data_IF_659391057935
#
_entry.id   IF_659391057935
#
_cell.length_a   1.000
_cell.length_b   1.000
_cell.length_c   1.000
_cell.angle_alpha   90.00
_cell.angle_beta   90.00
_cell.angle_gamma   90.00
#
_symmetry.space_group_name_H-M   'P 1'
#
loop_
_entity.id
_entity.type
_entity.pdbx_description
1 polymer ?
#
# COMPACT_ATOMS: atom_id res chain seq x y z
N UNK A 1 26.83 23.96 -17.02
CA UNK A 1 25.43 24.92 -16.28
C UNK A 1 25.08 24.07 -15.39
N UNK A 2 25.39 24.79 -13.42
CA UNK A 2 26.04 24.46 -12.19
C UNK A 2 23.85 23.29 -12.17
N UNK A 3 23.42 24.13 -12.42
CA UNK A 3 21.86 23.12 -12.22
C UNK A 3 21.89 21.78 -12.79
N UNK A 4 22.29 21.80 -14.46
CA UNK A 4 21.68 21.05 -14.92
C UNK A 4 22.58 19.46 -14.78
N UNK A 5 23.92 19.61 -14.02
CA UNK A 5 25.16 18.78 -13.80
C UNK A 5 24.32 18.80 -12.30
N UNK A 6 24.09 19.14 -11.42
CA UNK A 6 23.65 19.18 -9.88
C UNK A 6 22.08 17.67 -9.75
N UNK A 7 20.98 17.96 -10.93
CA UNK A 7 19.77 17.63 -11.25
C UNK A 7 20.43 15.98 -11.85
N UNK A 8 21.27 15.85 -12.78
CA UNK A 8 21.93 14.43 -13.60
C UNK A 8 22.84 13.56 -12.33
N UNK A 9 23.32 14.45 -11.43
CA UNK A 9 24.05 13.76 -10.23
C UNK A 9 22.97 13.45 -8.97
N UNK A 10 22.01 13.72 -8.99
CA UNK A 10 20.34 12.74 -8.41
C UNK A 10 20.22 13.95 -7.26
N UNK A 11 20.54 15.34 -6.91
CA UNK A 11 20.76 16.05 -6.31
C UNK A 11 19.17 16.55 -6.03
N UNK A 12 18.72 16.32 -4.94
CA UNK A 12 17.46 16.87 -4.69
C UNK A 12 16.42 17.98 -5.27
N UNK A 13 15.54 18.10 -5.90
CA UNK A 13 15.27 19.28 -6.87
C UNK A 13 14.99 20.65 -5.87
N UNK A 14 14.15 20.61 -4.23
CA UNK A 14 14.17 21.11 -3.37
C UNK A 14 15.78 22.00 -3.05
N UNK A 15 16.73 21.46 -3.27
CA UNK A 15 17.79 21.66 -2.86
C UNK A 15 18.07 22.55 -3.61
N UNK A 16 18.56 22.11 -5.05
CA UNK A 16 18.60 23.07 -6.30
C UNK A 16 17.95 23.77 -6.23
N UNK A 17 16.50 24.14 -5.85
CA UNK A 17 15.47 25.27 -6.02
C UNK A 17 16.14 26.57 -4.84
N UNK A 18 16.24 25.44 -3.22
CA UNK A 18 17.19 26.80 -2.40
C UNK A 18 18.19 27.17 -3.17
N UNK A 19 19.39 26.71 -3.65
CA UNK A 19 20.51 27.12 -4.24
C UNK A 19 20.36 28.16 -5.50
N UNK A 20 19.18 28.21 -6.15
CA UNK A 20 19.26 28.87 -7.28
C UNK A 20 18.05 29.61 -7.00
N UNK A 21 17.40 29.77 -5.73
CA UNK A 21 16.74 31.58 -5.22
C UNK A 21 15.34 31.14 -6.31
N UNK A 22 15.08 30.10 -6.84
CA UNK A 22 13.88 29.78 -8.01
C UNK A 22 12.36 28.29 -7.08
N UNK A 23 11.64 28.68 -7.45
CA UNK A 23 10.67 27.78 -6.70
C UNK A 23 10.27 26.40 -7.35
N UNK A 24 10.34 25.75 -7.14
CA UNK A 24 10.69 24.09 -7.38
C UNK A 24 9.73 24.23 -8.55
N UNK A 25 8.77 24.93 -9.06
CA UNK A 25 7.92 24.45 -9.80
C UNK A 25 8.30 25.07 -11.10
N UNK A 26 9.15 26.24 -11.33
CA UNK A 26 9.98 26.85 -12.02
C UNK A 26 10.74 25.64 -12.68
N UNK A 27 11.66 24.78 -12.08
CA UNK A 27 12.81 23.95 -11.92
C UNK A 27 12.00 22.68 -12.59
N UNK A 28 10.60 22.49 -12.06
CA UNK A 28 10.23 21.21 -12.88
C UNK A 28 9.54 21.62 -14.30
N UNK A 29 8.98 22.83 -14.33
CA UNK A 29 8.70 23.14 -15.82
C UNK A 29 10.22 23.35 -16.38
N UNK A 30 11.21 23.40 -15.99
CA UNK A 30 12.72 23.98 -17.08
C UNK A 30 13.02 22.13 -17.43
N UNK A 31 13.14 21.63 -16.20
CA UNK A 31 13.40 20.00 -16.41
C UNK A 31 12.71 19.40 -17.78
N UNK A 32 11.08 19.56 -17.76
CA UNK A 32 10.27 18.97 -18.57
C UNK A 32 10.63 19.56 -20.38
N UNK A 33 11.28 20.98 -20.03
CA UNK A 33 11.13 21.97 -21.31
C UNK A 33 12.89 21.37 -22.12
N UNK A 34 13.65 20.83 -21.00
CA UNK A 34 14.97 20.61 -21.89
C UNK A 34 14.59 19.43 -21.72
N UNK A 35 13.97 18.55 -21.35
CA UNK A 35 14.24 17.08 -21.84
C UNK A 35 15.02 16.27 -20.18
N UNK A 36 15.29 16.79 -19.74
CA UNK A 36 16.56 16.34 -18.89
C UNK A 36 16.00 15.17 -18.05
N UNK A 37 16.83 14.22 -17.87
CA UNK A 37 16.10 12.71 -17.16
C UNK A 37 17.23 12.93 -15.87
N UNK A 38 16.44 12.87 -14.73
CA UNK A 38 17.85 12.33 -13.28
C UNK A 38 18.10 10.85 -13.61
N UNK A 39 19.45 10.02 -13.49
CA UNK A 39 19.67 9.36 -12.90
C UNK A 39 18.81 9.55 -11.49
N UNK A 40 17.77 8.32 -11.64
CA UNK A 40 17.17 7.59 -9.93
C UNK A 40 18.16 8.01 -9.12
N UNK A 41 17.97 8.35 -7.91
CA UNK A 41 18.77 7.95 -6.80
C UNK A 41 18.49 6.73 -5.86
N UNK A 42 16.93 6.43 -6.15
CA UNK A 42 16.18 5.47 -5.89
C UNK A 42 15.98 4.74 -7.13
N UNK A 43 16.84 4.32 -8.32
CA UNK A 43 16.96 3.36 -8.88
C UNK A 43 16.96 2.14 -8.47
N UNK A 44 15.84 1.26 -8.71
CA UNK A 44 16.26 -0.18 -7.75
C UNK A 44 16.88 -0.95 -9.41
N UNK A 45 18.09 -1.85 -9.11
CA UNK A 45 18.72 -2.20 -9.95
C UNK A 45 18.04 -3.15 -10.75
N UNK A 46 18.11 -3.08 -12.12
CA UNK A 46 17.09 -4.80 -13.14
C UNK A 46 17.46 -5.96 -12.49
N UNK A 47 17.97 -5.93 -11.93
CA UNK A 47 18.69 -7.66 -11.21
C UNK A 47 17.06 -7.51 -9.73
N UNK A 48 17.20 -6.48 -9.00
CA UNK A 48 16.32 -6.69 -8.10
C UNK A 48 14.95 -6.39 -8.87
N UNK A 49 14.81 -5.56 -9.34
CA UNK A 49 13.14 -5.33 -10.30
C UNK A 49 12.78 -7.20 -11.01
N UNK A 50 13.69 -7.73 -11.35
CA UNK A 50 13.07 -9.33 -11.85
C UNK A 50 13.04 -10.07 -10.46
N UNK A 51 13.81 -9.88 -9.45
CA UNK A 51 13.27 -10.50 -8.72
C UNK A 51 12.01 -10.36 -7.52
N UNK A 52 12.03 -8.95 -8.17
CA UNK A 52 10.57 -9.17 -7.23
C UNK A 52 9.56 -9.28 -8.00
N UNK A 53 9.69 -9.34 -9.33
CA UNK A 53 8.57 -9.98 -10.49
C UNK A 53 8.29 -11.32 -9.66
N UNK A 54 9.27 -12.02 -9.69
CA UNK A 54 9.96 -13.40 -9.57
C UNK A 54 8.80 -14.08 -8.27
N UNK A 55 9.32 -13.15 -7.42
CA UNK A 55 8.15 -13.08 -5.84
C UNK A 55 6.96 -13.13 -6.04
N UNK A 56 6.87 -12.34 -6.61
CA UNK A 56 4.96 -11.65 -6.74
C UNK A 56 4.34 -12.59 -7.62
N UNK A 57 5.60 -13.42 -8.90
CA UNK A 57 4.87 -14.73 -9.53
C UNK A 57 4.40 -15.61 -8.61
N UNK A 58 5.28 -15.87 -7.74
CA UNK A 58 5.48 -17.45 -6.82
C UNK A 58 4.43 -16.90 -5.53
N UNK A 59 3.76 -15.79 -5.70
CA UNK A 59 2.49 -16.40 -4.67
C UNK A 59 2.43 -15.08 -3.76
N UNK A 60 4.21 -14.29 -3.60
CA UNK A 60 4.23 -13.58 -2.37
C UNK A 60 3.48 -12.09 -2.45
N UNK A 61 3.20 -12.08 -0.99
CA UNK A 61 2.57 -10.83 -0.86
C UNK A 61 3.53 -9.36 -1.21
N UNK A 62 2.66 -8.19 -1.82
CA UNK A 62 3.31 -6.67 -2.12
C UNK A 62 4.28 -6.44 -0.72
N UNK A 63 3.58 -7.11 0.51
CA UNK A 63 4.01 -6.47 1.94
C UNK A 63 5.63 -7.25 2.11
N UNK A 64 5.40 -8.76 2.19
CA UNK A 64 6.23 -9.22 2.02
C UNK A 64 7.21 -9.37 1.33
N UNK A 65 7.34 -8.89 -0.17
CA UNK A 65 8.06 -8.52 -0.80
C UNK A 65 8.85 -6.96 -0.37
N UNK A 66 8.01 -6.16 -0.30
CA UNK A 66 8.69 -4.77 0.59
C UNK A 66 9.71 -5.21 1.68
N UNK A 67 9.19 -5.92 3.06
CA UNK A 67 9.74 -6.03 3.84
C UNK A 67 11.45 -6.49 3.26
N UNK A 68 11.98 -7.43 2.66
CA UNK A 68 12.73 -8.54 1.98
C UNK A 68 13.50 -7.48 1.27
N UNK A 69 13.41 -6.44 0.53
CA UNK A 69 14.00 -5.52 -0.30
C UNK A 69 13.89 -4.10 0.27
N UNK A 70 13.26 -3.73 1.56
CA UNK A 70 13.30 -2.36 1.97
C UNK A 70 12.28 -1.58 1.28
N UNK A 71 11.60 -1.99 0.74
CA UNK A 71 10.70 -1.40 -0.14
C UNK A 71 9.30 -1.09 0.57
N UNK A 72 9.09 -0.04 0.52
CA UNK A 72 7.57 -0.07 0.61
C UNK A 72 6.44 -0.63 -0.07
N UNK A 73 5.00 -1.49 0.42
CA UNK A 73 4.62 -2.20 -0.73
C UNK A 73 3.98 -1.41 -1.55
N UNK A 74 3.82 0.17 -1.67
CA UNK A 74 3.28 1.07 -2.76
C UNK A 74 4.60 1.05 -4.00
N UNK A 75 6.11 1.61 -3.20
CA UNK A 75 7.06 1.11 -4.29
C UNK A 75 7.07 -0.26 -4.87
N UNK A 76 6.64 -1.13 -4.47
CA UNK A 76 6.90 -2.59 -4.95
C UNK A 76 5.80 -2.39 -6.31
N UNK A 77 4.63 -2.25 -5.84
CA UNK A 77 3.21 -1.91 -6.77
C UNK A 77 3.61 -1.33 -8.04
N UNK A 78 4.49 -0.03 -7.64
CA UNK A 78 4.69 1.17 -8.88
C UNK A 78 5.52 0.25 -9.71
N UNK A 79 6.88 -0.37 -8.81
CA UNK A 79 7.78 -1.39 -9.86
C UNK A 79 6.88 -2.19 -10.66
N UNK A 80 6.23 -3.56 -9.90
CA UNK A 80 5.35 -4.12 -10.57
C UNK A 80 4.46 -3.28 -12.14
N UNK A 81 3.99 -2.31 -11.73
CA UNK A 81 3.52 -1.85 -13.20
C UNK A 81 4.35 -0.98 -14.09
N UNK A 82 5.31 -0.43 -13.87
CA UNK A 82 6.18 -0.08 -14.67
C UNK A 82 6.72 -0.75 -15.65
N UNK A 83 6.92 -2.23 -15.15
CA UNK A 83 7.35 -3.56 -15.79
C UNK A 83 6.21 -4.16 -16.58
N UNK A 84 4.84 -3.80 -16.65
CA UNK A 84 3.31 -3.94 -16.97
C UNK A 84 2.98 -5.56 -16.50
N UNK A 85 3.56 -5.72 -15.04
CA UNK A 85 2.58 -6.46 -14.22
C UNK A 85 1.26 -6.30 -14.05
N UNK A 86 0.22 -7.18 -14.49
CA UNK A 86 -1.59 -6.75 -13.86
C UNK A 86 -1.17 -6.81 -12.55
N UNK A 87 -1.57 -5.70 -11.89
CA UNK A 87 -2.04 -5.94 -10.19
C UNK A 87 -3.19 -6.97 -10.15
N UNK A 88 -2.63 -8.37 -9.24
CA UNK A 88 -3.53 -9.15 -8.87
C UNK A 88 -4.44 -8.35 -7.87
N UNK A 89 -5.74 -8.73 -8.17
CA UNK A 89 -7.06 -7.68 -7.12
C UNK A 89 -6.65 -7.97 -5.79
N UNK A 90 -6.33 -7.17 -5.48
CA UNK A 90 -5.89 -7.07 -3.64
C UNK A 90 -6.60 -8.49 -3.20
N UNK A 91 -5.36 -9.22 -2.74
CA UNK A 91 -5.57 -10.12 -1.84
C UNK A 91 -6.66 -10.27 -0.80
N UNK A 92 -6.71 -11.19 -0.56
CA UNK A 92 -7.96 -11.79 1.13
C UNK A 92 -7.51 -10.63 1.72
N UNK A 93 -8.49 -9.76 2.02
CA UNK A 93 -8.44 -8.33 2.85
C UNK A 93 -8.55 -9.05 4.40
N UNK A 94 -7.15 -9.02 5.37
CA UNK A 94 -7.35 -9.67 6.19
C UNK A 94 -7.91 -10.70 7.40
N UNK A 95 -8.23 -11.58 7.28
CA UNK A 95 -9.51 -12.81 7.88
C UNK A 95 -10.49 -12.58 6.64
N UNK A 96 -9.74 -13.46 5.58
CA UNK A 96 -11.23 -13.92 4.72
C UNK A 96 -11.73 -15.28 5.84
N UNK A 97 -12.74 -15.14 6.49
CA UNK A 97 -13.54 -15.95 7.75
C UNK A 97 -14.19 -16.60 6.61
N UNK A 98 -14.30 -18.18 6.52
CA UNK A 98 -14.78 -18.93 5.52
C UNK A 98 -16.05 -18.52 5.75
N UNK A 99 -17.27 -19.25 4.87
CA UNK A 99 -19.17 -18.60 5.11
C UNK A 99 -19.53 -19.09 6.40
N UNK A 100 -18.70 -20.76 7.02
CA UNK A 100 -18.86 -21.24 7.78
C UNK A 100 -18.69 -20.31 9.29
N UNK A 101 -17.42 -19.71 9.50
CA UNK A 101 -17.17 -18.58 10.49
C UNK A 101 -18.02 -17.29 10.48
N UNK A 102 -18.72 -17.09 9.11
CA UNK A 102 -19.13 -15.81 9.17
C UNK A 102 -20.15 -16.39 9.71
N UNK A 103 -21.21 -17.23 9.56
CA UNK A 103 -22.37 -17.91 9.94
C UNK A 103 -22.22 -17.92 11.67
N UNK A 104 -21.05 -18.35 12.19
CA UNK A 104 -20.79 -18.43 13.85
C UNK A 104 -21.31 -17.36 14.29
N UNK A 105 -20.09 -16.23 13.68
CA UNK A 105 -20.21 -14.90 13.97
C UNK A 105 -21.64 -14.30 14.32
N UNK A 106 -22.60 -14.34 13.08
CA UNK A 106 -24.02 -13.49 13.19
C UNK A 106 -24.23 -14.49 14.11
N UNK A 107 -24.46 -15.57 14.31
CA UNK A 107 -25.28 -16.76 15.43
C UNK A 107 -24.77 -16.10 17.04
N UNK A 108 -23.46 -15.77 16.97
CA UNK A 108 -22.93 -15.20 18.44
C UNK A 108 -23.18 -14.16 18.70
N UNK A 109 -23.79 -12.84 17.40
CA UNK A 109 -23.67 -12.06 17.58
C UNK A 109 -25.17 -12.04 17.64
N UNK A 110 -26.20 -12.61 17.61
CA UNK A 110 -27.64 -12.95 17.40
C UNK A 110 -27.74 -12.85 18.95
N UNK A 111 -27.11 -13.68 19.52
CA UNK A 111 -26.89 -14.64 20.75
C UNK A 111 -26.59 -13.22 21.86
N UNK A 112 -26.45 -11.80 21.40
CA UNK A 112 -26.05 -11.20 22.44
C UNK A 112 -24.80 -10.64 22.34
N UNK A 113 -23.86 -11.19 21.83
CA UNK A 113 -22.44 -11.24 22.09
C UNK A 113 -21.64 -9.58 21.51
N UNK A 114 -21.21 -9.44 22.27
CA UNK A 114 -20.77 -8.04 21.84
C UNK A 114 -19.22 -8.55 20.37
N UNK A 115 -19.21 -7.56 19.66
CA UNK A 115 -18.56 -7.63 18.35
C UNK A 115 -16.97 -7.59 19.21
N UNK A 116 -16.61 -7.15 19.72
CA UNK A 116 -15.60 -7.23 20.61
C UNK A 116 -14.61 -8.09 21.38
N UNK A 117 -16.08 -9.03 21.79
CA UNK A 117 -15.56 -10.25 22.30
C UNK A 117 -15.52 -11.36 20.84
N UNK A 118 -16.40 -11.41 20.24
CA UNK A 118 -16.32 -12.25 18.91
C UNK A 118 -14.98 -11.94 18.05
N UNK A 119 -14.72 -10.30 17.90
CA UNK A 119 -13.17 -10.08 17.63
C UNK A 119 -12.38 -10.82 17.89
N UNK A 120 -11.85 -11.01 19.59
CA UNK A 120 -10.94 -11.74 20.07
C UNK A 120 -10.69 -12.80 20.24
N UNK A 121 -12.10 -13.51 19.97
CA UNK A 121 -12.45 -15.00 20.12
C UNK A 121 -12.06 -15.24 18.63
N UNK A 122 -12.22 -14.93 17.70
CA UNK A 122 -11.27 -15.84 16.46
C UNK A 122 -10.53 -14.65 15.79
N UNK A 123 -9.38 -13.89 16.50
CA UNK A 123 -8.16 -13.37 16.45
C UNK A 123 -8.51 -12.69 15.14
N UNK A 124 -9.93 -11.86 15.21
CA UNK A 124 -9.98 -10.79 13.94
C UNK A 124 -9.72 -9.72 14.44
N UNK A 125 -10.10 -8.44 14.02
CA UNK A 125 -10.05 -7.01 13.78
C UNK A 125 -11.51 -6.62 14.01
N UNK A 126 -11.77 -6.18 15.14
CA UNK A 126 -13.45 -5.25 15.01
C UNK A 126 -14.00 -4.96 13.67
N UNK A 127 -13.40 -4.47 13.07
CA UNK A 127 -13.80 -3.85 11.93
C UNK A 127 -13.70 -4.84 10.86
N UNK A 128 -13.13 -6.14 10.79
CA UNK A 128 -13.30 -7.17 9.89
C UNK A 128 -14.97 -7.83 10.29
N UNK A 129 -14.90 -8.06 11.78
CA UNK A 129 -16.32 -8.52 12.63
C UNK A 129 -17.74 -7.57 12.22
N UNK A 130 -17.28 -6.37 11.93
CA UNK A 130 -18.33 -5.31 11.62
C UNK A 130 -18.83 -5.18 10.05
N UNK A 131 -17.69 -5.53 9.60
CA UNK A 131 -17.73 -5.77 7.60
C UNK A 131 -18.54 -7.09 7.30
N UNK A 132 -18.03 -8.14 8.35
CA UNK A 132 -19.01 -9.80 7.48
C UNK A 132 -20.16 -9.47 8.01
N UNK A 133 -20.73 -9.06 9.30
CA UNK A 133 -22.00 -8.59 9.92
C UNK A 133 -22.60 -7.59 8.55
N UNK A 134 -22.17 -6.68 8.50
CA UNK A 134 -23.24 -6.26 7.70
C UNK A 134 -23.23 -6.73 6.48
N UNK A 135 -22.41 -7.18 5.79
CA UNK A 135 -22.38 -8.01 4.76
C UNK A 135 -22.90 -9.64 4.62
N UNK A 136 -23.31 -10.27 5.83
CA UNK A 136 -24.69 -11.02 6.01
C UNK A 136 -25.97 -10.39 5.91
N UNK A 137 -26.25 -8.91 5.90
CA UNK A 137 -27.63 -8.35 5.73
C UNK A 137 -27.57 -7.99 7.44
N UNK A 138 -27.19 -8.23 8.23
CA UNK A 138 -27.09 -8.21 10.11
C UNK A 138 -26.90 -6.89 10.19
N UNK A 139 -28.70 -6.34 11.07
CA UNK A 139 -28.88 -5.07 11.48
C UNK A 139 -27.99 -4.83 12.45
N UNK A 140 -26.90 -3.85 12.54
CA UNK A 140 -26.24 -3.68 14.05
C UNK A 140 -26.68 -3.12 14.81
N UNK A 141 -26.70 -3.35 16.05
CA UNK A 141 -26.84 -2.92 17.26
C UNK A 141 -26.50 -1.16 17.28
N UNK A 142 -27.27 -0.71 17.77
CA UNK A 142 -26.71 0.69 18.12
C UNK A 142 -25.25 0.27 19.20
N UNK A 143 -24.69 1.59 18.87
CA UNK A 143 -23.23 1.62 20.26
C UNK A 143 -23.82 1.64 21.23
N UNK A 144 -24.26 0.36 22.42
CA UNK A 144 -24.51 1.64 23.82
C UNK A 144 -23.23 2.11 24.40
N UNK A 145 -23.18 3.28 23.51
CA UNK A 145 -23.19 4.71 24.19
C UNK A 145 -23.03 4.20 25.98
N UNK A 146 -21.68 3.73 26.18
CA UNK A 146 -20.94 4.11 27.96
C UNK A 146 -20.25 4.98 27.71
N UNK A 147 -20.38 6.22 28.64
CA UNK A 147 -20.18 7.38 28.88
C UNK A 147 -18.81 7.20 29.63
#
# INVERSE_FOLDING_TARGET
>A
MAFVEGYERGEPIADLATKLGVHRTTLDNLIKRLELTREDPDAVPPAVKDAIVASYRAGETLATIGSRYGFSPNKVQRLLVAVGKPIRSRGPQGSQLTNAQVRELVDRYECGRAIGSIAEEFGVSYACVRKQLMGAGVQLRPRGGVR
#
